data_IF_768493118938
#
_entry.id   IF_768493118938
#
_cell.length_a   1.000
_cell.length_b   1.000
_cell.length_c   1.000
_cell.angle_alpha   90.00
_cell.angle_beta   90.00
_cell.angle_gamma   90.00
#
_symmetry.space_group_name_H-M   'P 1'
#
loop_
_entity.id
_entity.type
_entity.pdbx_description
1 polymer ?
#
# COMPACT_ATOMS: atom_id res chain seq x y z
N UNK A 1 -15.67 2.89 -4.00
CA UNK A 1 -16.84 2.75 -3.25
C UNK A 1 -18.04 2.75 -2.64
N UNK A 2 -18.73 3.66 -3.22
CA UNK A 2 -20.11 3.64 -3.29
C UNK A 2 -21.00 2.74 -4.10
N UNK A 3 -20.77 2.90 -5.09
CA UNK A 3 -20.98 2.06 -6.66
C UNK A 3 -21.12 0.13 -6.22
N UNK A 4 -19.92 -0.05 -5.63
CA UNK A 4 -19.41 -1.59 -5.18
C UNK A 4 -20.52 -2.15 -3.44
N UNK A 5 -20.74 -0.15 -3.04
CA UNK A 5 -21.68 -1.25 -1.32
C UNK A 5 -20.71 -1.41 -0.54
N UNK A 6 -18.99 -0.97 -0.86
CA UNK A 6 -17.92 -0.86 0.32
C UNK A 6 -18.69 -0.08 1.06
N UNK A 7 -18.22 -0.20 2.54
CA UNK A 7 -17.97 0.55 3.75
C UNK A 7 -17.25 0.82 4.48
N UNK A 8 -16.17 0.16 4.47
CA UNK A 8 -14.15 0.25 4.49
C UNK A 8 -13.54 -0.02 3.30
N UNK A 9 -12.44 0.43 2.83
CA UNK A 9 -11.35 0.57 2.40
C UNK A 9 -10.03 0.81 3.04
N UNK A 10 -9.01 -0.41 3.26
CA UNK A 10 -8.06 0.06 3.65
C UNK A 10 -6.67 -0.58 2.42
N UNK A 11 -5.64 -0.14 2.94
CA UNK A 11 -4.58 -0.51 2.14
C UNK A 11 -3.95 -1.96 2.97
N UNK A 12 -3.61 -2.97 1.95
CA UNK A 12 -3.18 -4.00 2.98
C UNK A 12 -1.33 -3.68 3.11
N UNK A 13 -0.97 -4.53 4.47
CA UNK A 13 -0.06 -4.41 5.39
C UNK A 13 1.01 -4.25 4.76
N UNK A 14 1.30 -5.16 3.37
CA UNK A 14 2.63 -5.13 2.62
C UNK A 14 2.58 -4.60 1.41
N UNK A 15 1.52 -4.04 1.31
CA UNK A 15 1.26 -2.75 0.10
C UNK A 15 2.13 -1.52 0.57
N UNK A 16 1.49 -1.15 1.99
CA UNK A 16 2.07 -0.30 2.49
C UNK A 16 3.63 -0.05 2.51
N UNK A 17 3.59 -1.12 3.17
CA UNK A 17 5.21 -1.49 3.40
C UNK A 17 6.14 -1.29 2.65
N UNK A 18 6.12 -2.05 0.94
CA UNK A 18 6.66 -1.80 0.03
C UNK A 18 6.50 -0.44 -0.31
N UNK A 19 5.72 -0.03 -0.06
CA UNK A 19 5.62 1.57 -1.26
C UNK A 19 6.68 2.57 0.21
N UNK A 20 6.49 2.36 1.55
CA UNK A 20 7.67 3.01 2.33
C UNK A 20 8.86 2.65 2.39
N UNK A 21 9.47 1.33 1.90
CA UNK A 21 10.41 1.11 1.67
C UNK A 21 11.17 1.79 0.20
N UNK A 22 10.22 1.97 -0.56
CA UNK A 22 10.75 2.34 -1.87
C UNK A 22 11.07 3.97 -1.31
N UNK A 23 9.93 4.00 -0.82
CA UNK A 23 10.24 5.97 -0.73
C UNK A 23 10.92 6.48 0.17
N UNK A 24 11.45 5.08 1.25
CA UNK A 24 13.04 5.29 2.23
C UNK A 24 14.31 5.70 1.11
N UNK A 25 14.10 4.61 0.25
CA UNK A 25 15.25 4.44 -0.58
C UNK A 25 15.79 5.74 -1.62
N UNK A 26 14.53 6.11 -2.26
CA UNK A 26 14.41 7.58 -3.11
C UNK A 26 14.89 8.62 -2.03
N UNK A 27 14.40 8.87 -1.11
CA UNK A 27 14.87 9.80 0.13
C UNK A 27 15.94 10.00 0.18
N UNK A 28 16.54 9.19 0.47
CA UNK A 28 18.21 8.87 0.75
C UNK A 28 18.84 9.10 -0.46
N UNK A 29 18.82 9.02 -1.59
CA UNK A 29 19.09 9.85 -2.83
C UNK A 29 19.18 11.10 -3.07
N UNK A 30 18.43 11.71 -2.03
CA UNK A 30 18.03 13.09 -1.86
C UNK A 30 19.09 14.20 -1.46
N UNK A 31 19.39 15.16 -2.02
CA UNK A 31 20.15 16.29 -1.30
C UNK A 31 19.92 16.55 0.36
N UNK A 32 18.95 16.60 0.68
CA UNK A 32 18.04 16.70 2.25
C UNK A 32 18.44 15.67 3.02
N UNK A 33 18.84 14.36 2.71
CA UNK A 33 19.43 13.36 3.37
C UNK A 33 20.64 13.26 3.70
N UNK A 34 21.41 14.21 3.35
CA UNK A 34 22.89 14.19 3.55
C UNK A 34 23.02 14.76 5.01
N UNK A 35 24.26 14.25 5.98
CA UNK A 35 23.96 14.08 7.36
C UNK A 35 24.83 15.48 7.77
N UNK A 36 25.25 16.52 6.81
CA UNK A 36 25.40 17.92 7.68
C UNK A 36 24.15 18.78 7.02
N UNK A 37 22.97 18.45 6.43
CA UNK A 37 22.10 19.15 6.21
C UNK A 37 20.96 18.92 7.27
N UNK A 38 20.45 20.35 7.86
CA UNK A 38 19.40 19.83 9.38
C UNK A 38 18.57 20.34 8.53
N UNK A 39 17.27 20.29 8.73
CA UNK A 39 15.54 20.85 8.36
C UNK A 39 14.69 20.03 8.71
N UNK A 40 13.73 20.72 8.56
CA UNK A 40 12.61 20.48 9.22
C UNK A 40 11.79 19.48 8.75
N UNK A 41 12.31 18.87 7.41
CA UNK A 41 11.75 17.58 6.46
C UNK A 41 12.43 16.33 7.39
N UNK A 42 13.17 16.60 8.37
CA UNK A 42 14.09 15.44 8.87
C UNK A 42 13.37 15.00 10.22
N UNK A 43 13.18 13.98 10.79
CA UNK A 43 13.44 13.21 11.78
C UNK A 43 14.62 13.37 12.71
N UNK A 44 14.74 13.31 13.79
CA UNK A 44 15.97 12.42 14.68
C UNK A 44 16.92 11.60 14.14
N UNK A 45 16.33 10.99 13.70
CA UNK A 45 16.68 9.93 12.87
C UNK A 45 17.11 9.79 11.93
N UNK A 46 17.22 10.99 11.20
CA UNK A 46 18.02 11.56 9.70
C UNK A 46 17.06 11.38 8.65
N UNK A 47 15.58 10.32 8.78
CA UNK A 47 14.83 9.86 7.76
C UNK A 47 13.60 10.89 7.66
N UNK A 48 13.91 11.14 5.95
CA UNK A 48 12.97 12.32 5.88
C UNK A 48 11.42 11.92 5.67
N UNK A 49 10.54 12.78 6.74
CA UNK A 49 8.90 12.27 6.98
C UNK A 49 7.90 12.95 5.76
N UNK A 50 7.83 14.51 5.52
CA UNK A 50 7.08 15.35 4.82
C UNK A 50 7.81 15.66 3.40
N UNK A 51 8.65 15.66 2.83
CA UNK A 51 8.81 16.05 1.34
C UNK A 51 8.50 14.35 0.61
N UNK A 52 7.73 14.54 -0.63
CA UNK A 52 7.95 13.35 -2.06
C UNK A 52 9.12 13.41 -2.37
N UNK A 53 9.74 12.22 -2.76
CA UNK A 53 11.15 12.52 -3.37
C UNK A 53 10.64 12.73 -4.88
N UNK A 54 9.66 11.70 -5.06
CA UNK A 54 8.85 11.48 -6.41
C UNK A 54 8.85 12.67 -7.44
N UNK A 55 9.30 12.39 -8.29
CA UNK A 55 9.44 13.36 -9.72
C UNK A 55 7.44 13.38 -10.02
N UNK A 56 6.60 14.57 -9.60
CA UNK A 56 5.34 14.83 -10.42
C UNK A 56 4.56 13.72 -11.54
N UNK A 57 5.64 13.69 -12.78
CA UNK A 57 4.93 12.47 -13.60
C UNK A 57 5.20 11.09 -13.34
N UNK A 58 6.03 10.68 -12.38
CA UNK A 58 6.62 9.08 -12.09
C UNK A 58 5.23 9.00 -10.55
N UNK A 59 4.71 9.86 -9.96
CA UNK A 59 3.95 9.87 -9.07
C UNK A 59 2.28 9.61 -9.34
N UNK A 60 2.12 10.32 -10.52
CA UNK A 60 0.95 10.53 -11.60
C UNK A 60 0.58 8.84 -11.98
N UNK A 61 2.39 8.33 -12.61
CA UNK A 61 2.42 6.92 -13.38
C UNK A 61 1.91 5.83 -12.21
N UNK A 62 2.82 6.42 -11.46
CA UNK A 62 2.02 5.27 -9.67
C UNK A 62 0.81 5.13 -9.48
N UNK A 63 -0.23 6.79 -9.75
CA UNK A 63 -1.65 6.07 -9.03
C UNK A 63 -2.65 6.46 -10.44
N UNK A 64 -2.46 6.87 -11.29
CA UNK A 64 -3.03 7.05 -12.20
C UNK A 64 -4.22 5.95 -12.72
N UNK A 65 -4.51 4.59 -11.54
CA UNK A 65 -4.90 3.39 -12.36
C UNK A 65 -5.05 3.21 -10.76
N UNK A 66 -6.34 2.28 -10.66
CA UNK A 66 -7.26 1.54 -9.65
C UNK A 66 -6.45 0.37 -9.86
N UNK A 67 -5.95 -0.34 -8.25
CA UNK A 67 -5.39 -1.75 -8.22
C UNK A 67 -6.36 -1.99 -6.63
N UNK A 68 -7.59 -2.71 -7.24
CA UNK A 68 -8.21 -3.08 -6.27
C UNK A 68 -7.15 -4.79 -5.13
N UNK A 69 -6.29 -5.10 -5.95
CA UNK A 69 -5.80 -6.34 -4.91
C UNK A 69 -4.91 -5.73 -4.00
N UNK A 70 -4.80 -3.99 -4.13
CA UNK A 70 -3.78 -3.45 -2.82
C UNK A 70 -4.90 -3.34 -1.61
N UNK A 71 -5.98 -3.68 -1.30
CA UNK A 71 -6.69 -2.82 -1.11
C UNK A 71 -7.50 -4.18 0.02
N UNK A 72 -7.85 -4.06 0.91
CA UNK A 72 -8.95 -4.61 1.93
C UNK A 72 -10.47 -4.34 2.02
N UNK A 73 -11.26 -4.61 1.80
CA UNK A 73 -12.84 -3.98 1.34
C UNK A 73 -13.62 -4.61 2.34
N UNK A 74 -14.46 -4.01 2.93
CA UNK A 74 -15.58 -4.78 3.33
C UNK A 74 -16.86 -3.90 3.22
N UNK A 75 -18.04 -4.61 3.12
CA UNK A 75 -19.95 -4.54 2.90
C UNK A 75 -20.04 -4.57 4.47
N UNK A 76 -21.12 -3.86 4.56
CA UNK A 76 -21.66 -3.71 5.66
C UNK A 76 -21.92 -5.36 6.79
N UNK A 77 -21.36 -5.42 7.84
CA UNK A 77 -21.19 -6.59 8.41
C UNK A 77 -20.38 -7.39 8.00
N UNK A 78 -19.44 -7.44 7.10
CA UNK A 78 -18.42 -8.28 6.72
C UNK A 78 -17.23 -7.91 6.83
N UNK A 79 -16.60 -8.85 7.40
CA UNK A 79 -14.80 -8.58 7.48
C UNK A 79 -14.12 -8.12 6.43
N UNK A 80 -13.53 -7.71 5.99
CA UNK A 80 -12.18 -7.23 4.91
C UNK A 80 -11.43 -8.12 4.30
N UNK A 81 -12.03 -7.94 3.22
CA UNK A 81 -11.48 -9.42 2.30
C UNK A 81 -10.69 -8.49 1.19
N UNK A 82 -9.70 -8.93 0.39
CA UNK A 82 -9.48 -8.49 -0.77
C UNK A 82 -10.57 -8.45 -1.89
N UNK A 83 -10.73 -7.95 -2.57
CA UNK A 83 -11.13 -7.64 -4.17
C UNK A 83 -11.32 -8.91 -4.92
N UNK A 84 -12.38 -9.70 -5.28
CA UNK A 84 -11.97 -10.71 -6.12
C UNK A 84 -11.32 -12.21 -5.26
N UNK A 85 -11.25 -12.06 -4.00
CA UNK A 85 -11.17 -13.37 -3.36
C UNK A 85 -12.44 -14.15 -2.50
N UNK A 86 -13.28 -13.29 -2.88
CA UNK A 86 -14.72 -13.73 -2.48
C UNK A 86 -15.10 -15.23 -2.28
N UNK A 87 -14.99 -16.22 -1.71
CA UNK A 87 -15.19 -17.59 -1.48
C UNK A 87 -15.48 -18.80 -2.00
N UNK A 88 -14.78 -18.40 -3.60
CA UNK A 88 -14.87 -19.50 -4.36
C UNK A 88 -13.12 -20.62 -4.03
N UNK A 89 -12.56 -19.64 -4.09
CA UNK A 89 -10.78 -19.58 -3.87
C UNK A 89 -10.92 -21.26 -2.24
N UNK A 90 -11.64 -21.11 -2.01
CA UNK A 90 -11.71 -21.64 -0.45
C UNK A 90 -12.57 -23.24 -0.36
N UNK A 91 -12.92 -23.58 -1.39
CA UNK A 91 -13.53 -24.44 -1.66
C UNK A 91 -12.45 -25.94 -2.73
N UNK A 92 -11.45 -26.55 -1.49
CA UNK A 92 -11.17 -27.54 -2.19
C UNK A 92 -9.72 -27.89 -1.28
N UNK A 93 -9.89 -27.93 -0.01
CA UNK A 93 -9.17 -28.84 1.05
C UNK A 93 -9.66 -29.86 1.59
N UNK A 94 -10.90 -30.45 1.62
CA UNK A 94 -11.38 -31.33 1.99
C UNK A 94 -12.19 -32.56 0.30
N UNK A 95 -11.39 -32.35 -0.55
CA UNK A 95 -11.63 -33.09 -1.52
C UNK A 95 -10.25 -33.98 -2.25
N UNK A 96 -8.91 -34.05 -1.12
CA UNK A 96 -8.38 -35.02 -1.74
C UNK A 96 -8.01 -36.40 -0.45
N UNK A 97 -9.18 -36.64 -0.94
CA UNK A 97 -9.28 -38.32 -0.66
C UNK A 97 -9.18 -39.05 -1.43
N UNK A 98 -7.50 -39.86 -2.10
CA UNK A 98 -6.93 -40.28 -2.69
C UNK A 98 -7.07 -41.92 -1.96
N UNK A 99 -7.45 -42.27 -2.27
CA UNK A 99 -7.41 -44.28 -2.34
C UNK A 99 -6.31 -44.43 -2.40
#
# INVERSE_FOLDING_TARGET
MIELGYTTMEVRQDVHDQYNHRLDEKAQSMVWAHPGVTSWYKNDRNRITVTSPWRLLDYWGMTRHFVPEDLLVAKPGQKPEMPGQGADAVISADSLSVS
#
